data_IF_309649452790
#
_entry.id   IF_309649452790
#
_cell.length_a   1.000
_cell.length_b   1.000
_cell.length_c   1.000
_cell.angle_alpha   90.00
_cell.angle_beta   90.00
_cell.angle_gamma   90.00
#
_symmetry.space_group_name_H-M   'P 1'
#
loop_
_entity.id
_entity.type
_entity.pdbx_description
1 polymer ?
#
# COMPACT_ATOMS: atom_id res chain seq x y z
N UNK A 1 11.44 0.71 -16.59
CA UNK A 1 11.11 -0.59 -16.62
C UNK A 1 12.02 -1.61 -17.36
N UNK A 2 12.95 -1.92 -16.38
CA UNK A 2 14.26 -2.68 -17.52
C UNK A 2 15.17 -3.43 -16.57
N UNK A 3 14.83 -4.07 -15.28
CA UNK A 3 15.52 -4.45 -14.58
C UNK A 3 14.73 -5.85 -14.43
N UNK A 4 15.44 -6.54 -15.43
CA UNK A 4 15.66 -8.22 -15.96
C UNK A 4 16.16 -8.97 -14.76
N UNK A 5 15.64 -8.97 -13.65
CA UNK A 5 16.16 -10.27 -12.55
C UNK A 5 16.07 -11.51 -13.15
N UNK A 6 17.09 -12.06 -13.41
CA UNK A 6 17.16 -13.73 -13.55
C UNK A 6 16.67 -14.38 -12.93
N UNK A 7 15.52 -15.05 -13.91
CA UNK A 7 14.56 -16.22 -12.98
C UNK A 7 13.14 -15.40 -13.06
N UNK A 8 13.01 -14.26 -12.86
CA UNK A 8 11.41 -13.89 -13.56
C UNK A 8 11.54 -13.36 -14.79
N UNK A 9 9.78 -14.02 -14.89
CA UNK A 9 9.29 -13.55 -15.99
C UNK A 9 8.54 -12.87 -16.05
N UNK A 10 8.01 -11.76 -16.37
CA UNK A 10 6.84 -10.94 -16.97
C UNK A 10 5.56 -11.43 -16.73
N UNK A 11 4.70 -11.55 -16.05
CA UNK A 11 3.44 -12.48 -16.00
C UNK A 11 2.29 -12.16 -17.17
N UNK A 12 2.43 -10.95 -18.00
CA UNK A 12 1.94 -11.02 -19.33
C UNK A 12 2.72 -12.02 -20.27
N UNK A 13 3.92 -12.32 -20.42
CA UNK A 13 4.31 -13.59 -20.86
C UNK A 13 3.96 -14.73 -20.99
N UNK A 14 3.20 -15.01 -19.90
CA UNK A 14 2.52 -16.23 -19.84
C UNK A 14 1.34 -16.52 -20.46
N UNK A 15 0.54 -14.64 -20.25
CA UNK A 15 -0.47 -15.05 -21.03
C UNK A 15 -0.41 -14.67 -22.40
N UNK A 16 0.61 -14.23 -23.31
CA UNK A 16 0.73 -14.51 -24.53
C UNK A 16 1.46 -15.95 -25.01
N UNK A 17 1.63 -16.72 -24.06
CA UNK A 17 2.12 -17.75 -24.48
C UNK A 17 0.93 -19.09 -24.22
N UNK A 18 0.11 -18.67 -22.94
CA UNK A 18 -1.03 -19.53 -23.16
C UNK A 18 -1.99 -19.66 -23.33
N UNK A 19 -2.63 -18.22 -23.56
CA UNK A 19 -3.45 -17.46 -24.36
C UNK A 19 -5.00 -18.50 -23.29
N UNK A 20 -5.21 -18.06 -22.22
CA UNK A 20 -6.24 -18.51 -21.09
C UNK A 20 -7.25 -17.98 -21.73
N UNK A 21 -8.53 -18.99 -21.61
CA UNK A 21 -9.75 -18.19 -21.79
C UNK A 21 -10.39 -17.13 -21.03
N UNK A 22 -9.92 -17.32 -19.59
CA UNK A 22 -10.27 -16.15 -18.43
C UNK A 22 -8.94 -15.95 -17.91
N UNK A 23 -9.13 -14.48 -17.08
CA UNK A 23 -7.98 -14.06 -16.05
C UNK A 23 -8.70 -13.56 -14.48
N UNK A 24 -8.37 -13.69 -13.85
CA UNK A 24 -8.78 -13.34 -12.63
C UNK A 24 -7.46 -11.97 -12.61
N UNK A 25 -7.77 -11.12 -11.93
CA UNK A 25 -6.69 -10.45 -11.71
C UNK A 25 -6.99 -9.04 -10.04
N UNK A 26 -6.06 -9.35 -9.49
CA UNK A 26 -5.93 -8.20 -8.44
C UNK A 26 -4.37 -7.62 -8.67
N UNK A 27 -4.50 -5.75 -8.52
CA UNK A 27 -3.06 -5.58 -8.60
C UNK A 27 -3.39 -4.01 -8.33
N UNK A 28 -2.13 -3.47 -8.10
CA UNK A 28 -1.81 -1.78 -7.53
C UNK A 28 -1.72 -1.34 -6.42
N UNK A 29 -2.22 -2.49 -5.54
CA UNK A 29 -2.02 -2.05 -3.98
C UNK A 29 -0.41 -1.75 -3.84
N UNK A 30 0.86 -2.71 -3.75
CA UNK A 30 1.42 -3.14 -3.96
C UNK A 30 2.33 -1.71 -4.56
N UNK A 31 1.79 -1.42 -5.64
CA UNK A 31 2.49 0.19 -6.35
C UNK A 31 2.01 1.32 -5.45
N UNK A 32 0.61 1.56 -5.05
CA UNK A 32 0.29 2.12 -4.20
C UNK A 32 0.51 2.32 -2.68
N UNK A 33 2.07 1.62 -3.01
CA UNK A 33 2.72 1.16 -0.88
C UNK A 33 2.04 0.46 0.14
N UNK A 34 0.95 0.42 0.05
CA UNK A 34 -0.39 -0.25 1.14
C UNK A 34 0.68 -1.35 1.80
N UNK A 35 1.91 -1.94 1.97
CA UNK A 35 2.65 -2.81 2.63
C UNK A 35 3.17 -1.57 3.71
N UNK A 36 3.53 -1.05 3.02
CA UNK A 36 5.14 0.49 3.61
C UNK A 36 3.68 1.04 4.27
N UNK A 37 2.31 1.33 4.15
CA UNK A 37 1.49 2.38 4.80
C UNK A 37 1.49 1.41 5.92
N UNK A 38 0.67 0.20 6.03
CA UNK A 38 0.37 -0.64 7.18
C UNK A 38 1.39 -0.46 8.13
N UNK A 39 3.00 -0.97 7.33
CA UNK A 39 3.78 -1.04 8.49
C UNK A 39 4.42 -0.04 9.64
N UNK A 40 4.02 1.17 8.94
CA UNK A 40 4.65 2.87 9.62
C UNK A 40 3.66 2.56 10.64
N UNK A 41 2.46 2.17 10.28
CA UNK A 41 1.18 2.02 11.26
C UNK A 41 0.93 1.23 12.51
N UNK A 42 1.48 -0.01 12.36
CA UNK A 42 1.65 -0.80 13.22
C UNK A 42 2.30 -0.53 14.31
N UNK A 43 1.76 -0.33 15.78
CA UNK A 43 2.35 -0.30 16.69
C UNK A 43 2.46 -1.44 17.58
N UNK A 44 3.88 -1.59 17.30
CA UNK A 44 3.91 -2.93 17.81
C UNK A 44 4.69 -3.30 19.01
N UNK A 45 5.02 -1.77 20.10
CA UNK A 45 5.10 -1.94 21.32
C UNK A 45 3.39 -2.42 22.00
N UNK A 46 3.60 -3.03 22.62
CA UNK A 46 2.18 -2.77 23.44
C UNK A 46 2.00 -1.46 24.28
N UNK A 47 1.33 -0.40 24.21
CA UNK A 47 1.11 0.77 25.05
C UNK A 47 -0.57 0.81 25.26
N UNK A 48 -0.83 1.01 25.99
CA UNK A 48 -2.45 0.90 26.67
C UNK A 48 -3.62 1.90 25.62
N UNK A 49 -2.30 2.97 25.54
CA UNK A 49 -2.85 4.11 24.78
C UNK A 49 -3.13 4.59 23.50
N UNK A 50 -3.10 3.16 22.73
CA UNK A 50 -2.87 3.30 20.73
C UNK A 50 -2.89 4.48 20.43
N UNK A 51 -1.56 4.90 20.32
CA UNK A 51 -0.95 6.59 19.93
C UNK A 51 0.95 6.02 19.85
N UNK A 52 1.56 6.75 19.39
CA UNK A 52 0.74 8.20 18.35
C UNK A 52 0.14 7.15 17.08
N UNK A 53 -0.59 7.79 16.57
CA UNK A 53 -1.48 8.00 15.48
C UNK A 53 -0.30 8.19 14.26
N UNK A 54 0.02 7.10 13.04
CA UNK A 54 0.89 6.85 12.22
C UNK A 54 0.38 8.76 11.19
N UNK A 55 1.76 8.88 10.99
CA UNK A 55 1.87 10.18 9.97
C UNK A 55 1.04 10.33 8.68
N UNK A 56 0.48 9.57 8.07
CA UNK A 56 -0.34 8.87 7.22
C UNK A 56 -2.23 9.06 7.40
N UNK A 57 -2.17 9.02 8.19
CA UNK A 57 -3.63 8.82 8.95
C UNK A 57 -3.98 10.26 10.05
N UNK A 58 -2.58 10.50 10.97
CA UNK A 58 -2.62 11.92 11.16
C UNK A 58 -2.99 13.72 11.02
N UNK A 59 -1.89 13.25 9.72
CA UNK A 59 -1.46 14.68 9.40
C UNK A 59 -2.34 15.25 7.50
N UNK A 60 -2.72 16.27 7.41
CA UNK A 60 -3.53 16.41 6.02
C UNK A 60 -2.32 15.75 4.65
N UNK A 61 -0.93 16.37 5.34
CA UNK A 61 0.00 16.43 4.09
C UNK A 61 0.24 14.70 3.82
N UNK A 62 0.19 13.92 5.19
CA UNK A 62 -0.34 12.44 5.16
C UNK A 62 -1.10 11.73 3.96
N UNK A 63 -2.37 12.30 4.59
CA UNK A 63 -3.54 11.85 3.81
C UNK A 63 -3.61 12.27 2.48
N UNK A 64 -2.85 13.44 1.98
CA UNK A 64 -2.72 14.01 0.46
C UNK A 64 -1.56 13.31 0.09
N UNK A 65 -0.93 12.58 0.75
CA UNK A 65 0.68 11.79 0.29
C UNK A 65 -0.18 10.08 -0.46
N UNK A 66 -0.94 9.58 0.38
CA UNK A 66 -1.66 8.21 0.53
C UNK A 66 -2.55 8.64 -0.63
N UNK A 67 -3.33 9.64 -1.15
CA UNK A 67 -4.17 9.73 -1.81
C UNK A 67 -3.29 9.71 -3.50
N UNK A 68 -2.51 10.54 -3.10
CA UNK A 68 -1.69 10.55 -4.51
C UNK A 68 -0.99 9.14 -4.88
N UNK A 69 -0.80 8.19 -3.63
CA UNK A 69 -0.22 6.44 -3.78
C UNK A 69 -1.75 6.02 -5.04
N UNK A 70 -2.65 5.98 -4.31
CA UNK A 70 -3.93 5.29 -4.74
C UNK A 70 -3.91 5.81 -6.24
N UNK A 71 -4.34 7.69 -6.30
CA UNK A 71 -4.72 8.04 -7.59
C UNK A 71 -3.89 7.58 -8.85
N UNK A 72 -2.40 7.74 -8.64
CA UNK A 72 -1.42 7.60 -9.08
C UNK A 72 -1.76 6.00 -9.99
N UNK A 73 -2.66 5.13 -9.70
CA UNK A 73 -2.67 3.74 -10.14
C UNK A 73 -3.72 3.35 -11.22
N UNK A 74 -4.20 4.70 -11.68
CA UNK A 74 -5.17 4.58 -12.44
C UNK A 74 -4.72 4.11 -14.07
N UNK A 75 -3.61 4.79 -14.24
CA UNK A 75 -3.00 4.92 -15.72
C UNK A 75 -2.49 3.63 -15.82
N UNK A 76 -1.86 3.13 -14.62
CA UNK A 76 -0.68 1.92 -14.92
C UNK A 76 -1.72 0.89 -15.08
N UNK A 77 -2.56 0.50 -13.76
CA UNK A 77 -3.84 -0.02 -13.87
C UNK A 77 -4.52 -0.08 -15.53
N UNK A 78 -5.36 0.77 -16.12
CA UNK A 78 -5.24 0.81 -17.19
C UNK A 78 -4.58 0.00 -18.35
N UNK A 79 -3.09 0.62 -18.38
CA UNK A 79 -2.49 -0.12 -18.88
C UNK A 79 -2.15 -1.27 -18.96
N UNK A 80 -2.10 -2.10 -18.17
CA UNK A 80 -2.17 -3.39 -17.41
C UNK A 80 -3.09 -4.18 -17.68
N UNK A 81 -4.70 -3.83 -18.13
CA UNK A 81 -5.74 -4.57 -18.29
C UNK A 81 -5.66 -4.41 -19.94
N UNK A 82 -4.83 -3.25 -20.49
CA UNK A 82 -5.30 -3.51 -22.15
C UNK A 82 -3.67 -3.89 -22.56
N UNK A 83 -2.33 -4.43 -21.97
CA UNK A 83 -1.43 -5.03 -22.24
C UNK A 83 -1.91 -6.57 -22.15
N UNK A 84 -2.82 -6.90 -21.39
CA UNK A 84 -3.35 -8.39 -20.81
C UNK A 84 -4.20 -8.39 -21.89
N UNK A 85 -5.25 -7.94 -22.46
CA UNK A 85 -6.04 -7.72 -24.12
C UNK A 85 -5.21 -8.31 -24.87
N UNK A 86 -4.07 -6.92 -25.46
CA UNK A 86 -3.35 -7.08 -26.47
C UNK A 86 -2.44 -8.76 -26.46
N UNK A 87 -2.06 -9.12 -25.02
CA UNK A 87 -1.35 -10.31 -25.16
C UNK A 87 -2.24 -11.88 -25.86
N UNK A 88 -3.74 -11.52 -25.62
CA UNK A 88 -4.71 -12.80 -26.04
C UNK A 88 -6.16 -12.18 -25.96
N UNK A 89 -6.61 -11.71 -27.45
CA UNK A 89 -7.49 -10.80 -27.44
C UNK A 89 -8.79 -11.50 -26.85
N UNK A 90 -8.99 -12.80 -27.32
CA UNK A 90 -10.11 -13.50 -26.72
C UNK A 90 -10.05 -14.17 -25.48
N UNK A 91 -9.23 -13.39 -25.07
CA UNK A 91 -9.62 -13.83 -23.31
C UNK A 91 -10.39 -12.71 -22.91
N UNK A 92 -11.39 -13.32 -21.73
CA UNK A 92 -11.76 -12.75 -20.57
C UNK A 92 -11.70 -12.25 -19.43
N UNK A 93 -11.12 -11.21 -19.33
CA UNK A 93 -10.67 -10.51 -17.84
C UNK A 93 -11.10 -9.78 -17.15
N UNK A 94 -11.26 -10.50 -15.64
CA UNK A 94 -11.93 -10.12 -14.47
C UNK A 94 -11.13 -9.78 -13.51
N UNK A 95 -10.89 -7.87 -13.09
CA UNK A 95 -10.31 -7.43 -11.90
C UNK A 95 -11.45 -7.12 -11.06
N UNK A 96 -10.30 -7.99 -9.98
CA UNK A 96 -10.98 -7.62 -8.71
C UNK A 96 -10.96 -6.62 -7.68
N UNK A 97 -11.49 -6.33 -6.95
CA UNK A 97 -10.79 -4.43 -6.07
C UNK A 97 -10.89 -5.78 -4.60
N UNK A 98 -10.21 -4.70 -3.94
CA UNK A 98 -9.85 -5.44 -2.17
C UNK A 98 -10.82 -5.69 -1.64
N UNK A 99 -11.28 -6.40 -0.80
CA UNK A 99 -12.01 -6.73 0.43
C UNK A 99 -11.46 -5.31 1.34
N UNK A 100 -12.60 -5.12 1.92
CA UNK A 100 -12.30 -4.60 2.84
C UNK A 100 -12.26 -5.45 4.62
N UNK A 101 -11.24 -5.32 4.79
CA UNK A 101 -10.32 -6.31 5.29
C UNK A 101 -10.11 -6.19 6.95
N UNK A 102 -10.41 -4.53 7.25
CA UNK A 102 -10.89 -3.65 8.90
C UNK A 102 -12.21 -3.32 9.09
N UNK A 103 -12.53 -3.23 10.35
CA UNK A 103 -14.28 -2.66 10.69
C UNK A 103 -13.32 -1.46 11.03
N UNK A 104 -13.61 -0.23 10.85
CA UNK A 104 -13.14 0.79 11.19
C UNK A 104 -14.40 1.33 12.07
N UNK A 105 -14.84 1.13 11.89
CA UNK A 105 -16.65 1.44 12.85
C UNK A 105 -16.37 0.78 14.64
N UNK A 106 -15.51 0.29 15.02
CA UNK A 106 -15.35 -0.79 16.10
C UNK A 106 -14.39 0.60 17.21
N UNK A 107 -14.70 0.54 18.29
CA UNK A 107 -13.46 1.03 19.23
C UNK A 107 -12.69 -0.03 19.54
N UNK A 108 -11.67 1.31 19.54
CA UNK A 108 -10.30 0.32 20.00
C UNK A 108 -10.40 -1.12 21.08
N UNK A 109 -10.85 -0.37 21.51
CA UNK A 109 -11.10 -1.68 23.07
C UNK A 109 -11.90 -3.32 22.64
N UNK A 110 -12.55 -2.76 21.38
CA UNK A 110 -13.24 -3.58 20.53
C UNK A 110 -12.42 -4.46 19.76
N UNK A 111 -11.21 -3.86 19.52
CA UNK A 111 -10.50 -4.81 18.63
C UNK A 111 -9.23 -5.47 18.57
N UNK A 112 -8.97 -6.53 18.63
CA UNK A 112 -7.79 -7.74 19.20
C UNK A 112 -6.88 -7.04 18.89
N UNK A 113 -5.56 -7.18 20.13
CA UNK A 113 -4.24 -6.44 20.40
C UNK A 113 -3.21 -7.49 18.93
N UNK A 114 -3.88 -8.24 18.18
CA UNK A 114 -2.93 -8.81 17.13
C UNK A 114 -3.31 -7.49 15.65
N UNK A 115 -3.98 -6.65 16.07
CA UNK A 115 -4.24 -5.48 14.43
C UNK A 115 -3.50 -4.57 14.74
N UNK A 116 -2.92 -4.11 15.94
CA UNK A 116 -2.43 -2.78 16.54
C UNK A 116 -2.42 -1.63 15.47
N UNK A 117 -4.05 -1.37 15.55
CA UNK A 117 -4.33 -0.25 14.27
C UNK A 117 -5.09 0.34 15.15
N UNK A 118 -5.18 2.01 15.75
CA UNK A 118 -5.96 2.90 16.57
C UNK A 118 -7.31 3.14 15.14
N UNK A 119 -7.74 3.71 16.28
CA UNK A 119 -9.31 4.26 15.12
C UNK A 119 -9.45 4.55 13.88
N UNK A 120 -8.26 5.59 14.29
CA UNK A 120 -7.97 6.95 12.40
C UNK A 120 -7.56 6.27 11.77
N UNK A 121 -6.40 4.68 12.00
CA UNK A 121 -5.61 4.27 11.01
C UNK A 121 -6.36 3.42 10.62
N UNK A 122 -7.39 3.07 11.36
CA UNK A 122 -8.43 1.91 10.50
C UNK A 122 -9.49 2.49 9.70
N UNK A 123 -10.04 3.91 10.02
CA UNK A 123 -10.75 4.68 9.45
C UNK A 123 -10.13 5.21 7.82
N UNK A 124 -8.75 5.79 8.01
CA UNK A 124 -7.80 5.70 6.92
C UNK A 124 -7.55 4.58 6.08
N UNK A 125 -7.17 3.23 6.43
CA UNK A 125 -7.34 2.03 5.85
C UNK A 125 -8.71 1.83 4.92
N UNK A 126 -9.64 1.99 5.60
CA UNK A 126 -11.37 1.92 4.74
C UNK A 126 -11.45 3.05 3.84
N UNK A 127 -11.25 4.18 3.89
CA UNK A 127 -11.27 5.39 2.68
C UNK A 127 -10.43 5.19 1.82
N UNK A 128 -8.84 4.29 2.25
CA UNK A 128 -7.98 3.99 0.99
C UNK A 128 -8.35 2.68 0.17
N UNK A 129 -8.85 1.77 1.11
CA UNK A 129 -9.72 0.45 0.20
C UNK A 129 -10.62 1.21 -0.95
N UNK A 130 -11.57 1.65 -0.26
CA UNK A 130 -12.67 2.46 -0.80
C UNK A 130 -12.15 2.93 -2.06
N UNK A 131 -11.19 3.88 -2.12
CA UNK A 131 -10.75 5.05 -3.03
C UNK A 131 -10.09 3.96 -4.12
N UNK A 132 -9.04 3.07 -3.46
CA UNK A 132 -8.18 2.40 -4.71
C UNK A 132 -9.20 1.20 -5.77
N UNK A 133 -9.94 0.70 -4.96
CA UNK A 133 -11.15 0.03 -5.76
C UNK A 133 -12.30 1.12 -6.64
N UNK A 134 -12.34 2.08 -5.98
CA UNK A 134 -12.82 3.11 -7.33
C UNK A 134 -11.86 3.49 -8.73
N UNK A 135 -10.48 3.46 -8.01
CA UNK A 135 -9.66 3.29 -9.32
C UNK A 135 -9.26 2.52 -10.20
N UNK A 136 -9.62 1.22 -9.68
CA UNK A 136 -9.52 0.02 -10.16
C UNK A 136 -10.58 -0.21 -11.20
N UNK A 137 -11.70 0.08 -10.25
CA UNK A 137 -13.01 0.00 -11.63
C UNK A 137 -13.24 1.02 -12.59
N UNK A 138 -12.59 2.13 -12.49
CA UNK A 138 -12.81 3.07 -13.56
C UNK A 138 -11.45 2.93 -14.35
N UNK A 139 -10.55 2.40 -14.17
CA UNK A 139 -9.43 1.61 -15.00
C UNK A 139 -10.15 0.64 -15.51
N UNK A 140 -10.20 -0.46 -14.98
CA UNK A 140 -11.25 -1.47 -15.72
C UNK A 140 -12.28 -1.37 -16.47
N UNK A 141 -13.00 0.01 -16.51
CA UNK A 141 -13.98 0.22 -17.42
C UNK A 141 -13.02 0.89 -18.54
N UNK A 142 -12.02 1.61 -18.38
CA UNK A 142 -11.76 2.55 -19.61
C UNK A 142 -10.75 1.54 -20.55
N UNK A 143 -10.76 0.44 -19.58
CA UNK A 143 -9.86 -0.66 -20.51
C UNK A 143 -10.66 -1.78 -21.08
N UNK A 144 -11.99 -1.72 -21.10
CA UNK A 144 -13.26 -2.50 -21.45
C UNK A 144 -13.21 -3.59 -20.76
N UNK A 145 -12.28 -3.88 -19.51
CA UNK A 145 -12.51 -5.51 -18.82
C UNK A 145 -13.71 -5.85 -17.86
N UNK A 146 -13.75 -6.69 -17.24
CA UNK A 146 -14.81 -6.32 -16.01
C UNK A 146 -14.49 -6.50 -14.43
N UNK A 147 -14.95 -5.09 -13.95
CA UNK A 147 -14.35 -5.09 -12.63
C UNK A 147 -15.33 -6.17 -11.72
N UNK A 148 -15.09 -6.66 -10.92
CA UNK A 148 -15.70 -7.41 -9.75
C UNK A 148 -15.07 -6.88 -8.26
N UNK A 149 -16.51 -6.61 -7.73
CA UNK A 149 -16.49 -6.12 -6.35
C UNK A 149 -16.79 -6.95 -5.52
N UNK A 150 -15.38 -6.94 -4.40
CA UNK A 150 -15.21 -8.05 -3.47
C UNK A 150 -15.14 -7.31 -2.30
N UNK A 151 -15.51 -5.75 -2.31
CA UNK A 151 -15.03 -5.07 -1.01
C UNK A 151 -16.24 -5.33 0.53
N UNK A 152 -17.75 -5.89 0.32
CA UNK A 152 -18.04 -6.66 0.91
C UNK A 152 -17.88 -7.60 1.17
N UNK A 153 -17.03 -8.52 0.83
CA UNK A 153 -16.64 -9.96 0.84
C UNK A 153 -16.82 -10.18 2.18
N UNK A 154 -15.92 -9.62 2.91
CA UNK A 154 -15.64 -9.83 4.53
C UNK A 154 -16.52 -9.67 5.61
N UNK A 155 -17.96 -8.57 5.32
CA UNK A 155 -18.22 -8.06 6.25
C UNK A 155 -18.93 -8.78 7.29
N UNK A 156 -19.16 -8.95 8.41
CA UNK A 156 -19.23 -9.41 9.64
C UNK A 156 -18.07 -10.14 10.22
N UNK A 157 -16.59 -10.45 9.19
CA UNK A 157 -15.95 -11.16 9.86
C UNK A 157 -14.27 -10.55 9.25
N UNK A 158 -14.75 -9.05 9.37
CA UNK A 158 -13.19 -8.55 9.06
C UNK A 158 -12.32 -8.86 10.40
N UNK A 159 -10.81 -7.68 10.36
CA UNK A 159 -10.26 -7.42 11.61
C UNK A 159 -10.83 -6.44 12.07
N UNK A 160 -11.14 -6.44 13.81
CA UNK A 160 -12.32 -5.62 15.05
C UNK A 160 -13.34 -6.17 14.45
N UNK A 161 -14.44 -7.12 13.44
CA UNK A 161 -15.53 -7.07 14.03
C UNK A 161 -16.05 -8.13 15.14
N UNK A 162 -16.76 -8.30 15.16
CA UNK A 162 -17.23 -8.95 16.57
C UNK A 162 -17.88 -10.45 16.13
N UNK A 163 -16.58 -11.55 15.82
CA UNK A 163 -17.38 -12.78 15.55
C UNK A 163 -17.46 -13.71 17.06
N UNK A 164 -18.66 -13.98 17.32
CA UNK A 164 -18.81 -14.63 18.78
C UNK A 164 -17.74 -15.93 18.38
N UNK A 165 -17.19 -16.34 17.17
CA UNK A 165 -16.73 -17.41 17.40
C UNK A 165 -14.82 -17.28 17.07
N UNK A 166 -14.16 -17.86 17.43
CA UNK A 166 -12.68 -18.00 17.43
C UNK A 166 -12.33 -18.87 16.20
N UNK A 167 -11.63 -17.87 15.23
CA UNK A 167 -11.53 -18.77 13.74
C UNK A 167 -12.79 -18.27 12.35
N UNK A 168 -13.50 -17.45 12.92
CA UNK A 168 -14.12 -16.66 11.90
C UNK A 168 -13.78 -15.39 11.44
N UNK A 169 -13.14 -14.55 11.88
CA UNK A 169 -12.13 -13.88 11.32
C UNK A 169 -11.62 -14.33 10.14
N UNK A 170 -12.01 -13.23 8.88
CA UNK A 170 -11.57 -13.83 7.13
C UNK A 170 -10.01 -13.40 7.02
N UNK A 171 -9.57 -12.56 7.96
CA UNK A 171 -8.35 -11.97 7.74
C UNK A 171 -7.49 -12.09 8.73
N UNK A 172 -6.10 -12.28 8.41
CA UNK A 172 -5.10 -12.74 9.20
C UNK A 172 -4.49 -11.76 10.17
N UNK A 173 -4.97 -11.17 11.13
CA UNK A 173 -3.99 -10.43 11.86
C UNK A 173 -2.34 -10.07 11.60
N UNK A 174 -1.44 -9.71 12.63
CA UNK A 174 0.01 -9.38 12.31
C UNK A 174 0.07 -11.50 12.75
N UNK A 175 0.87 -11.99 11.89
CA UNK A 175 1.48 -13.15 12.27
C UNK A 175 3.19 -13.09 12.73
N UNK A 176 2.83 -12.76 13.93
CA UNK A 176 3.96 -12.82 15.01
C UNK A 176 4.53 -13.99 14.61
N UNK A 177 4.50 -15.60 14.41
CA UNK A 177 4.84 -16.58 14.36
C UNK A 177 5.82 -17.03 14.00
N UNK A 178 6.89 -16.38 13.46
CA UNK A 178 7.82 -16.43 12.13
C UNK A 178 7.64 -16.66 10.69
N UNK A 179 9.17 -16.38 9.76
CA UNK A 179 9.25 -15.71 8.94
C UNK A 179 8.36 -16.22 7.87
N UNK A 180 7.49 -17.42 7.93
CA UNK A 180 7.29 -18.10 6.66
C UNK A 180 5.56 -17.30 7.08
N UNK A 181 5.20 -16.25 7.63
CA UNK A 181 3.69 -16.34 8.36
C UNK A 181 3.52 -14.99 8.16
N UNK A 182 4.48 -14.00 8.72
CA UNK A 182 4.65 -12.76 8.61
C UNK A 182 4.08 -12.41 7.21
N UNK A 183 4.35 -12.38 6.16
CA UNK A 183 3.58 -12.12 4.74
C UNK A 183 2.16 -12.34 5.00
N UNK A 184 1.65 -12.75 5.36
CA UNK A 184 -0.05 -13.48 5.34
C UNK A 184 -0.77 -12.09 6.49
N UNK A 185 -0.13 -11.37 7.02
CA UNK A 185 -0.77 -10.18 7.93
C UNK A 185 -1.38 -9.61 6.96
N UNK A 186 -2.32 -8.86 7.69
CA UNK A 186 -2.99 -8.28 7.33
C UNK A 186 -3.95 -8.78 5.74
N UNK A 187 -3.67 -10.15 5.09
CA UNK A 187 -4.34 -10.92 4.30
C UNK A 187 -5.34 -11.86 4.53
N UNK A 188 -6.49 -11.72 3.38
CA UNK A 188 -7.68 -12.79 3.63
C UNK A 188 -6.88 -13.97 3.92
N UNK A 189 -7.55 -15.22 5.41
CA UNK A 189 -6.94 -16.77 5.01
C UNK A 189 -7.79 -17.70 4.37
N UNK A 190 -7.64 -18.67 4.17
CA UNK A 190 -8.80 -19.64 3.21
C UNK A 190 -10.45 -18.96 3.55
N UNK A 191 -11.33 -18.89 4.77
CA UNK A 191 -12.31 -18.15 4.87
C UNK A 191 -12.73 -17.16 4.01
N UNK A 192 -11.65 -16.44 3.55
CA UNK A 192 -11.90 -14.87 3.37
C UNK A 192 -11.94 -14.91 2.15
N UNK A 193 -10.56 -15.67 1.44
CA UNK A 193 -10.66 -16.28 0.21
C UNK A 193 -11.93 -17.44 -0.44
N UNK A 194 -12.68 -18.05 0.27
CA UNK A 194 -14.08 -18.78 -0.20
C UNK A 194 -14.60 -17.71 -0.11
N UNK A 195 -15.06 -16.86 0.51
CA UNK A 195 -16.02 -15.40 0.43
C UNK A 195 -15.58 -14.57 -0.80
N UNK A 196 -14.64 -14.07 -1.20
CA UNK A 196 -14.12 -13.69 -2.02
C UNK A 196 -14.16 -14.39 -3.81
N UNK A 197 -14.06 -15.85 -3.28
CA UNK A 197 -14.47 -16.47 -4.94
C UNK A 197 -16.12 -16.31 -4.75
N UNK A 198 -16.74 -16.64 -3.84
CA UNK A 198 -18.36 -16.87 -3.92
C UNK A 198 -18.51 -14.81 -4.11
N UNK A 199 -17.88 -14.10 -3.85
CA UNK A 199 -18.09 -12.73 -4.64
C UNK A 199 -18.22 -12.92 -6.09
N UNK A 200 -16.59 -13.37 -6.99
CA UNK A 200 -16.71 -13.72 -7.84
C UNK A 200 -17.75 -14.04 -8.36
N UNK A 201 -18.35 -15.63 -8.10
CA UNK A 201 -19.49 -16.43 -8.20
C UNK A 201 -20.82 -15.53 -8.60
N UNK A 202 -21.05 -14.54 -7.75
CA UNK A 202 -22.01 -14.06 -7.40
C UNK A 202 -22.20 -12.93 -8.80
N UNK A 203 -21.00 -12.06 -9.10
CA UNK A 203 -21.17 -11.24 -9.93
C UNK A 203 -20.91 -11.76 -11.39
N UNK A 204 -20.63 -13.35 -11.62
CA UNK A 204 -20.89 -13.80 -12.64
C UNK A 204 -21.79 -14.71 -12.97
N UNK A 205 -23.13 -14.54 -11.97
CA UNK A 205 -24.39 -14.92 -11.90
C UNK A 205 -24.48 -16.61 -11.73
N UNK A 206 -23.08 -17.13 -11.04
CA UNK A 206 -23.11 -18.66 -10.86
C UNK A 206 -22.65 -19.14 -12.04
N UNK A 207 -22.19 -18.54 -13.56
CA UNK A 207 -21.72 -19.40 -14.54
C UNK A 207 -19.90 -19.12 -14.59
N UNK A 208 -19.42 -20.03 -15.64
CA UNK A 208 -18.23 -19.96 -15.41
C UNK A 208 -17.49 -18.90 -16.02
N UNK A 209 -16.70 -18.53 -15.62
CA UNK A 209 -15.77 -17.20 -16.36
C UNK A 209 -15.76 -17.41 -17.69
N UNK A 210 -15.85 -18.59 -18.36
CA UNK A 210 -15.63 -18.62 -19.63
C UNK A 210 -16.85 -18.62 -20.42
N UNK A 211 -18.19 -18.82 -19.80
CA UNK A 211 -18.80 -18.70 -20.40
C UNK A 211 -19.61 -16.78 -20.40
N UNK A 212 -19.81 -16.48 -18.84
CA UNK A 212 -20.33 -15.65 -18.73
C UNK A 212 -20.00 -14.19 -19.73
N UNK A 213 -21.31 -13.38 -20.14
CA UNK A 213 -21.29 -12.70 -20.91
C UNK A 213 -21.19 -11.03 -20.02
N UNK A 214 -19.93 -10.54 -20.24
CA UNK A 214 -20.35 -8.89 -19.26
C UNK A 214 -20.23 -7.83 -20.90
N UNK A 215 -19.69 -8.62 -22.02
CA UNK A 215 -19.98 -7.41 -23.18
C UNK A 215 -20.94 -7.40 -23.95
N UNK A 216 -21.19 -6.77 -25.13
CA UNK A 216 -22.37 -7.08 -26.08
C UNK A 216 -21.84 -8.00 -26.78
N UNK A 217 -22.83 -8.43 -27.84
CA UNK A 217 -22.40 -9.38 -28.84
C UNK A 217 -20.98 -10.13 -28.87
N UNK A 218 -21.05 -10.70 -27.82
CA UNK A 218 -20.31 -11.79 -27.46
C UNK A 218 -18.42 -11.25 -26.98
N UNK A 219 -18.15 -9.79 -27.11
CA UNK A 219 -16.85 -9.15 -26.95
C UNK A 219 -16.66 -9.62 -26.18
N UNK A 220 -14.92 -9.76 -26.16
CA UNK A 220 -14.26 -9.87 -24.76
C UNK A 220 -13.78 -8.54 -24.06
N UNK A 221 -14.09 -7.59 -24.51
CA UNK A 221 -13.87 -5.87 -24.26
C UNK A 221 -15.22 -5.09 -24.77
N UNK A 222 -15.66 -3.96 -23.83
CA UNK A 222 -16.06 -3.06 -23.80
C UNK A 222 -15.67 -1.81 -23.52
N UNK A 223 -14.83 -1.19 -24.03
CA UNK A 223 -14.09 -0.20 -23.23
C UNK A 223 -14.79 0.92 -23.56
N UNK A 224 -14.72 2.37 -22.16
CA UNK A 224 -15.84 3.21 -22.49
C UNK A 224 -14.51 4.24 -21.73
N UNK A 225 -14.57 5.17 -23.24
CA UNK A 225 -13.94 6.44 -23.35
C UNK A 225 -14.02 7.54 -22.72
N UNK A 226 -15.73 7.28 -21.80
CA UNK A 226 -15.98 8.72 -21.06
C UNK A 226 -15.91 8.44 -19.27
N UNK A 227 -14.83 7.08 -19.06
CA UNK A 227 -14.56 7.34 -18.12
C UNK A 227 -12.96 7.37 -17.86
N UNK A 228 -12.96 8.22 -16.64
CA UNK A 228 -11.65 9.51 -16.29
C UNK A 228 -11.20 8.40 -14.44
N UNK A 229 -10.38 9.30 -14.45
CA UNK A 229 -9.45 8.84 -12.84
C UNK A 229 -10.64 9.32 -12.45
N UNK A 230 -11.16 8.47 -10.55
CA UNK A 230 -12.03 9.00 -10.16
C UNK A 230 -11.35 10.44 -9.37
N UNK A 231 -12.49 11.07 -9.02
CA UNK A 231 -12.17 12.03 -8.23
C UNK A 231 -11.96 12.17 -6.76
N UNK A 232 -11.55 12.74 -6.04
CA UNK A 232 -10.65 13.08 -4.51
C UNK A 232 -11.51 12.67 -3.91
N UNK A 233 -11.89 11.73 -2.67
CA UNK A 233 -12.58 11.11 -1.71
C UNK A 233 -12.69 12.12 -0.98
N UNK A 234 -13.79 12.87 0.11
CA UNK A 234 -14.02 13.69 1.12
C UNK A 234 -12.81 13.54 2.21
N UNK A 235 -12.72 12.27 2.26
CA UNK A 235 -11.46 12.52 3.63
C UNK A 235 -10.14 12.68 3.04
N UNK A 236 -9.74 12.65 1.75
CA UNK A 236 -8.47 12.92 1.48
C UNK A 236 -8.52 14.71 0.83
N UNK A 237 -9.51 15.14 0.95
CA UNK A 237 -9.39 16.42 0.68
C UNK A 237 -8.74 17.56 1.70
N UNK A 238 -7.35 18.31 1.72
CA UNK A 238 -7.30 19.26 2.26
C UNK A 238 -7.82 20.40 2.67
N UNK A 239 -8.19 21.25 3.41
CA UNK A 239 -8.32 22.38 3.44
C UNK A 239 -7.20 23.36 2.84
N UNK A 240 -5.67 23.14 3.08
CA UNK A 240 -4.59 23.38 2.45
C UNK A 240 -3.92 22.29 1.90
N UNK A 241 -3.94 21.90 0.41
CA UNK A 241 -3.04 21.54 -0.33
C UNK A 241 -1.62 21.94 -0.29
N UNK A 242 -1.20 20.72 0.30
CA UNK A 242 0.63 20.82 0.30
C UNK A 242 0.91 19.77 -1.03
N UNK A 243 1.91 20.57 -2.05
CA UNK A 243 2.12 19.58 -3.12
C UNK A 243 2.82 18.25 -2.33
N UNK A 244 2.77 17.18 -2.54
CA UNK A 244 3.41 15.66 -2.41
C UNK A 244 3.63 14.90 -3.27
N UNK A 245 4.89 14.66 -3.32
CA UNK A 245 5.22 13.79 -4.01
C UNK A 245 6.20 13.20 -3.94
N UNK A 246 5.91 11.55 -4.27
CA UNK A 246 6.34 10.36 -4.42
C UNK A 246 7.13 10.34 -5.05
N UNK A 247 8.72 10.38 -4.67
CA UNK A 247 9.86 10.18 -5.23
C UNK A 247 10.47 9.18 -4.44
N UNK A 248 10.96 7.78 -4.88
CA UNK A 248 11.52 7.16 -3.60
C UNK A 248 12.76 7.64 -3.48
N UNK A 249 13.11 7.83 -1.83
CA UNK A 249 14.99 8.37 -1.61
C UNK A 249 14.96 6.94 -0.74
N UNK A 250 16.49 6.12 -1.64
CA UNK A 250 16.46 5.45 -0.94
C UNK A 250 18.35 5.33 -0.18
N UNK A 251 18.17 4.99 0.79
CA UNK A 251 17.81 3.28 1.08
C UNK A 251 16.53 3.26 1.85
N UNK A 252 16.03 2.35 1.77
CA UNK A 252 14.76 1.95 2.65
C UNK A 252 15.10 1.25 3.79
N UNK A 253 16.08 0.90 3.85
CA UNK A 253 16.74 -0.01 5.32
C UNK A 253 17.94 1.06 5.67
N UNK A 254 18.19 1.01 6.87
CA UNK A 254 19.07 1.25 7.87
C UNK A 254 19.38 0.94 9.50
N UNK A 255 20.55 1.51 10.11
CA UNK A 255 21.18 1.23 11.02
C UNK A 255 20.90 2.71 12.10
N UNK A 256 20.10 2.69 13.40
CA UNK A 256 19.95 3.39 13.95
C UNK A 256 21.37 3.80 14.46
N UNK A 257 21.77 4.96 14.79
CA UNK A 257 22.94 5.30 14.83
C UNK A 257 24.41 5.12 14.22
N UNK A 258 23.71 5.07 12.66
CA UNK A 258 24.28 5.35 11.66
C UNK A 258 24.48 6.34 10.34
N UNK A 259 24.99 6.70 9.95
CA UNK A 259 24.39 7.78 8.90
C UNK A 259 23.32 6.98 7.68
N UNK A 260 22.77 7.41 6.85
CA UNK A 260 21.66 6.85 6.06
C UNK A 260 22.03 8.14 4.81
N UNK A 261 22.15 7.24 3.71
CA UNK A 261 22.64 8.04 2.53
C UNK A 261 21.55 8.18 1.91
N UNK A 262 20.87 9.36 1.49
CA UNK A 262 19.73 10.13 1.26
C UNK A 262 19.98 10.07 -0.38
N UNK A 263 19.61 9.21 -1.14
CA UNK A 263 19.98 9.75 -2.63
C UNK A 263 17.88 9.63 -4.01
N UNK A 264 18.13 10.60 -4.48
CA UNK A 264 16.75 11.11 -5.28
C UNK A 264 17.38 11.54 -6.32
N UNK A 265 16.59 11.54 -7.29
CA UNK A 265 16.87 11.58 -8.84
C UNK A 265 17.46 13.08 -9.41
N UNK A 266 17.98 13.79 -10.28
CA UNK A 266 18.00 14.95 -10.30
C UNK A 266 16.66 15.48 -11.30
N UNK A 267 16.55 16.90 -10.90
CA UNK A 267 15.17 17.67 -11.00
C UNK A 267 14.04 17.18 -10.39
N UNK A 268 14.63 16.34 -9.18
CA UNK A 268 13.50 16.42 -8.12
C UNK A 268 12.75 17.34 -7.42
N UNK A 269 14.08 18.34 -7.43
CA UNK A 269 13.88 19.35 -6.09
C UNK A 269 14.38 20.78 -7.33
N UNK A 270 14.15 21.81 -6.57
CA UNK A 270 14.93 23.39 -6.92
C UNK A 270 16.49 23.16 -6.89
N UNK A 271 17.46 23.33 -7.60
CA UNK A 271 18.83 23.18 -7.37
C UNK A 271 19.06 23.81 -6.32
N UNK A 272 20.30 23.31 -5.63
CA UNK A 272 21.31 23.58 -4.22
C UNK A 272 20.05 24.11 -3.29
N UNK A 273 18.61 24.18 -3.44
CA UNK A 273 17.71 24.56 -2.58
C UNK A 273 17.76 23.64 -0.82
N UNK A 274 17.45 24.26 0.42
CA UNK A 274 17.49 23.43 1.73
C UNK A 274 16.29 22.94 1.39
N UNK A 275 16.51 21.70 2.17
CA UNK A 275 15.61 20.10 2.38
C UNK A 275 15.60 20.40 4.10
N UNK A 276 14.12 20.44 4.46
CA UNK A 276 13.79 20.13 5.89
C UNK A 276 13.66 18.75 5.85
N UNK A 277 14.34 17.94 7.03
CA UNK A 277 14.00 16.47 6.67
C UNK A 277 13.47 16.01 8.48
N UNK A 278 12.26 15.06 8.41
CA UNK A 278 11.47 14.99 9.67
C UNK A 278 11.03 13.77 9.86
N UNK A 279 11.95 12.75 10.49
CA UNK A 279 11.51 11.32 10.61
C UNK A 279 9.44 10.80 11.72
N UNK A 280 9.13 10.61 11.13
CA UNK A 280 7.81 10.50 11.73
C UNK A 280 7.72 8.45 11.90
N UNK A 281 7.53 8.49 13.72
CA UNK A 281 7.08 7.34 14.62
C UNK A 281 6.77 8.15 16.06
N UNK A 282 7.48 9.16 16.15
CA UNK A 282 7.48 10.20 17.05
C UNK A 282 7.88 11.26 16.31
N UNK A 283 7.48 12.47 16.61
CA UNK A 283 8.06 13.16 15.30
C UNK A 283 9.52 13.93 15.61
N UNK A 284 10.08 13.61 14.94
CA UNK A 284 11.99 14.05 15.29
C UNK A 284 12.45 14.80 14.10
N UNK A 285 12.73 15.74 14.32
CA UNK A 285 13.53 17.03 13.16
C UNK A 285 14.93 16.28 12.71
N UNK A 286 15.19 15.86 12.06
CA UNK A 286 16.80 15.34 11.63
C UNK A 286 17.49 16.85 11.16
N UNK A 287 18.85 16.67 11.55
CA UNK A 287 19.69 17.61 10.46
C UNK A 287 19.11 17.61 8.94
N UNK A 288 19.00 19.38 8.30
CA UNK A 288 18.59 20.07 7.11
C UNK A 288 20.05 19.19 6.01
N UNK A 289 19.12 18.77 4.87
CA UNK A 289 20.20 18.92 3.78
C UNK A 289 20.07 19.56 2.79
N UNK A 290 21.07 19.70 1.87
CA UNK A 290 20.73 20.63 0.44
C UNK A 290 20.67 19.94 -0.94
N UNK A 291 19.60 19.72 -1.74
CA UNK A 291 19.31 19.32 -3.09
C UNK A 291 21.06 19.75 -3.90
N UNK A 292 21.17 18.44 -4.81
CA UNK A 292 22.40 19.09 -5.66
C UNK A 292 22.16 19.62 -6.69
N UNK A 293 23.23 20.74 -7.16
CA UNK A 293 23.28 21.57 -8.48
C UNK A 293 22.17 21.27 -9.59
N UNK A 294 22.00 20.02 -9.62
CA UNK A 294 21.53 19.42 -10.42
C UNK A 294 19.47 19.07 -9.98
N UNK A 295 19.21 19.10 -8.83
CA UNK A 295 17.95 19.20 -7.83
C UNK A 295 17.78 18.08 -7.65
N UNK A 296 19.08 16.84 -7.26
CA UNK A 296 18.74 15.58 -6.51
C UNK A 296 19.13 15.92 -5.18
N UNK A 297 19.25 14.37 -4.62
CA UNK A 297 19.34 14.39 -3.37
C UNK A 297 20.65 13.21 -3.59
N UNK A 298 21.78 14.09 -2.73
CA UNK A 298 22.86 13.06 -2.12
C UNK A 298 23.92 13.56 -0.95
N UNK A 299 23.19 12.98 0.05
CA UNK A 299 23.59 13.73 1.50
C UNK A 299 23.42 12.42 2.63
N UNK A 300 24.28 11.91 3.21
CA UNK A 300 24.30 10.94 4.35
C UNK A 300 23.31 12.18 5.94
N UNK A 301 22.20 11.95 5.82
CA UNK A 301 21.67 11.70 7.13
C UNK A 301 21.77 10.94 8.78
N UNK A 302 22.21 11.46 9.62
CA UNK A 302 22.84 10.82 10.88
C UNK A 302 21.64 10.33 11.46
N UNK A 303 21.17 9.17 11.47
CA UNK A 303 20.25 8.65 12.33
C UNK A 303 20.31 8.32 13.96
N UNK A 304 19.90 9.46 14.79
CA UNK A 304 20.02 9.28 16.09
C UNK A 304 20.02 7.65 16.99
N UNK A 305 21.05 6.76 17.52
CA UNK A 305 20.95 5.78 18.12
C UNK A 305 19.69 5.68 18.73
N UNK A 306 19.02 6.48 19.24
CA UNK A 306 17.53 6.18 20.45
C UNK A 306 16.71 6.35 19.30
N UNK A 307 16.87 6.34 18.28
CA UNK A 307 15.32 6.06 17.07
C UNK A 307 15.25 4.84 17.67
N UNK A 308 13.70 4.35 17.94
CA UNK A 308 13.21 3.20 17.94
C UNK A 308 13.18 2.45 16.67
N UNK A 309 13.92 0.94 16.65
CA UNK A 309 13.57 0.26 15.33
C UNK A 309 12.07 -0.08 15.02
N UNK A 310 12.14 -0.35 13.61
CA UNK A 310 11.06 -0.53 12.77
C UNK A 310 10.61 0.34 12.02
N UNK A 311 9.53 0.24 11.25
CA UNK A 311 9.13 1.54 10.28
C UNK A 311 8.61 2.60 10.83
N UNK A 312 9.56 3.80 10.05
CA UNK A 312 9.26 5.10 10.13
C UNK A 312 8.80 5.74 8.00
N UNK A 313 7.77 6.73 8.93
CA UNK A 313 7.81 7.47 7.53
C UNK A 313 8.68 9.25 7.49
N UNK A 314 9.80 9.34 6.59
CA UNK A 314 10.67 10.53 6.53
C UNK A 314 9.72 10.87 5.46
N UNK A 315 9.90 12.38 5.79
CA UNK A 315 9.40 13.30 5.08
C UNK A 315 10.57 14.55 4.97
N UNK A 316 10.80 14.89 3.76
CA UNK A 316 11.54 16.06 2.80
C UNK A 316 10.80 17.08 2.67
N UNK A 317 11.14 17.86 3.40
CA UNK A 317 9.77 19.57 2.99
C UNK A 317 11.17 20.72 2.54
N UNK A 318 11.16 20.67 1.31
CA UNK A 318 11.74 21.60 0.29
C UNK A 318 10.72 22.10 -1.07
N UNK A 319 11.33 22.70 -2.10
CA UNK A 319 10.93 23.58 -3.04
C UNK A 319 11.09 22.59 -3.95
N UNK A 320 9.91 22.20 -5.10
CA UNK A 320 9.76 22.00 -6.35
C UNK A 320 10.98 22.70 -7.45
N UNK A 321 10.80 22.27 -8.42
CA UNK A 321 12.11 22.80 -9.62
C UNK A 321 11.17 24.51 -10.36
N UNK A 322 9.01 24.29 -10.29
CA UNK A 322 8.56 25.31 -10.40
C UNK A 322 8.59 26.40 -9.18
N UNK A 323 9.69 26.04 -7.84
CA UNK A 323 9.56 27.33 -6.81
C UNK A 323 8.42 27.22 -5.55
N UNK A 324 7.71 26.06 -6.25
CA UNK A 324 6.26 25.67 -5.30
C UNK A 324 6.99 24.61 -3.80
N UNK A 325 6.30 25.27 -2.63
CA UNK A 325 6.35 24.04 -1.51
C UNK A 325 6.45 22.84 -2.02
N UNK A 326 7.17 21.80 -1.37
CA UNK A 326 6.82 20.32 -1.94
C UNK A 326 6.80 19.15 -0.69
N UNK A 327 6.58 18.24 -0.15
CA UNK A 327 6.91 17.09 0.71
C UNK A 327 6.99 15.82 -0.37
N UNK A 328 8.26 15.43 -0.48
CA UNK A 328 8.70 14.00 -0.58
C UNK A 328 8.63 12.91 0.75
N UNK A 329 7.41 11.94 0.24
CA UNK A 329 7.31 11.09 1.34
C UNK A 329 8.33 9.73 1.15
N UNK A 330 9.15 8.95 2.11
CA UNK A 330 9.73 7.78 2.08
C UNK A 330 9.51 6.85 3.05
N UNK A 331 9.31 5.78 3.10
CA UNK A 331 9.29 5.11 4.22
C UNK A 331 10.62 4.16 4.20
N UNK A 332 11.08 4.22 5.32
CA UNK A 332 12.44 3.40 6.69
C UNK A 332 12.26 2.43 6.95
N UNK A 333 12.80 1.08 7.48
CA UNK A 333 13.01 0.72 8.25
C UNK A 333 14.16 0.62 8.97
N UNK A 334 13.83 1.08 9.81
CA UNK A 334 15.46 1.18 11.09
C UNK A 334 15.79 -0.35 11.94
N UNK A 335 16.62 -0.48 11.82
CA UNK A 335 17.19 -1.66 12.87
C UNK A 335 18.04 -1.55 13.83
N UNK A 336 18.17 -1.90 14.57
CA UNK A 336 18.84 -1.50 16.26
C UNK A 336 20.55 -2.54 15.90
N UNK A 337 20.68 -3.64 15.18
CA UNK A 337 21.75 -4.63 14.87
C UNK A 337 21.56 -5.08 13.88
N UNK A 338 22.69 -6.21 13.30
CA UNK A 338 22.39 -7.30 12.45
C UNK A 338 21.77 -8.33 12.62
N UNK A 339 22.07 -9.09 14.41
CA UNK A 339 21.39 -9.70 14.90
C UNK A 339 20.52 -9.67 15.90
N UNK A 340 20.14 -8.61 16.65
CA UNK A 340 19.12 -8.18 17.00
C UNK A 340 18.76 -6.51 16.57
N UNK A 341 17.45 -7.31 15.29
CA UNK A 341 17.41 -5.84 14.48
C UNK A 341 15.99 -5.26 15.32
N UNK A 342 14.95 -5.46 15.88
CA UNK A 342 14.40 -4.46 16.90
C UNK A 342 14.79 -3.99 18.15
N UNK A 343 16.05 -4.65 18.51
CA UNK A 343 16.70 -4.29 19.72
C UNK A 343 16.62 -4.32 21.23
N UNK A 344 15.20 -5.24 20.94
CA UNK A 344 14.79 -5.63 22.60
C UNK A 344 15.78 -6.77 23.47
N UNK A 345 17.00 -7.20 23.30
CA UNK A 345 18.11 -7.97 23.40
C UNK A 345 18.10 -9.20 23.18
N UNK A 346 17.01 -9.94 23.10
CA UNK A 346 16.65 -11.02 22.19
C UNK A 346 16.90 -11.38 20.61
N UNK A 347 18.48 -11.99 20.83
CA UNK A 347 18.86 -12.71 19.28
C UNK A 347 17.92 -12.92 18.41
N UNK A 348 17.94 -12.45 17.01
CA UNK A 348 16.87 -12.91 15.29
C UNK A 348 16.93 -14.48 15.74
N UNK A 349 17.85 -14.89 16.30
CA UNK A 349 18.02 -16.40 16.01
C UNK A 349 16.96 -17.22 16.69
N UNK A 350 16.73 -16.40 17.92
CA UNK A 350 16.05 -16.97 19.15
C UNK A 350 14.19 -16.13 19.20
N UNK A 351 14.76 -15.07 18.60
CA UNK A 351 13.46 -14.00 18.76
C UNK A 351 12.46 -15.28 17.94
N UNK A 352 11.30 -15.04 17.86
CA UNK A 352 10.17 -15.98 17.41
C UNK A 352 9.34 -14.69 16.75
N UNK A 353 9.61 -13.42 17.04
CA UNK A 353 8.74 -12.25 16.99
C UNK A 353 9.62 -11.20 16.50
N UNK A 354 11.02 -11.26 15.50
CA UNK A 354 11.90 -10.07 15.16
C UNK A 354 11.80 -8.95 14.70
N UNK A 355 10.37 -8.59 14.99
CA UNK A 355 9.74 -6.74 14.99
C UNK A 355 9.02 -6.50 16.09
N UNK A 356 8.61 -7.51 17.37
CA UNK A 356 7.93 -7.14 18.53
C UNK A 356 8.36 -7.33 19.82
N UNK A 357 9.46 -6.13 20.07
CA UNK A 357 10.00 -5.29 21.29
C UNK A 357 8.80 -5.46 22.01
#
# INVERSE_FOLDING_TARGET
>A
MNDLIPGRVRQVELVKKYKPEAITVTAGGNDAQFSKVINTCINLRPTEDWTPTCYLADSAAGREALRNFVANQYEPLKKLYTALHDASPTTKIYVLGYPQFINADAADNQCKPNVRLNKAERIMIRESVDYMNTVIKNAASSAGVKYVDVSSALVGHRLCDNSDTEGQIYVTGIALNGLSEAQESYHPNDGGHIMMANAVKRATNNQSLRAFSYCVNGATICPDSGVEAPATPQYFEASTKKNTQTVPIIPTTGKRGTDLVAVAAPGTLQASSALRVTLYSREYRLPDIVATNEGGVEGAIRIPADIEPGFHTMVFSGTSPSGEPVDIINFVELYASENDKDGDGVLDTADQCLYAA
#
